data_IF_629647730904
#
_entry.id   IF_629647730904
#
_cell.length_a   1.000
_cell.length_b   1.000
_cell.length_c   1.000
_cell.angle_alpha   90.00
_cell.angle_beta   90.00
_cell.angle_gamma   90.00
#
_symmetry.space_group_name_H-M   'P 1'
#
loop_
_entity.id
_entity.type
_entity.pdbx_description
1 polymer ?
#
# COMPACT_ATOMS: atom_id res chain seq x y z
N UNK A 1 -13.81 14.40 -8.26
CA UNK A 1 -14.78 13.48 -9.13
C UNK A 1 -14.50 11.58 -8.38
N UNK A 2 -15.77 11.05 -8.11
CA UNK A 2 -15.66 9.90 -7.40
C UNK A 2 -15.69 8.83 -8.80
N UNK A 3 -14.93 8.22 -9.37
CA UNK A 3 -14.79 6.89 -10.52
C UNK A 3 -16.20 5.90 -9.74
N UNK A 4 -16.71 5.15 -10.97
CA UNK A 4 -17.48 4.35 -10.74
C UNK A 4 -17.05 2.94 -9.75
N UNK A 5 -18.14 2.59 -8.29
CA UNK A 5 -18.12 2.26 -7.52
C UNK A 5 -16.98 2.17 -6.60
N UNK A 6 -16.43 3.39 -6.52
CA UNK A 6 -15.68 3.90 -5.57
C UNK A 6 -14.11 3.35 -5.47
N UNK A 7 -13.79 2.85 -6.20
CA UNK A 7 -12.17 3.04 -6.64
C UNK A 7 -11.81 4.03 -7.22
N UNK A 8 -10.38 4.15 -6.44
CA UNK A 8 -9.57 5.52 -6.89
C UNK A 8 -8.60 4.55 -8.10
N UNK A 9 -8.50 4.49 -8.69
CA UNK A 9 -7.61 4.66 -10.25
C UNK A 9 -6.36 5.23 -10.20
N UNK A 10 -5.16 4.80 -10.60
CA UNK A 10 -4.16 5.38 -10.15
C UNK A 10 -3.30 5.01 -11.47
N UNK A 11 -3.93 4.34 -12.71
CA UNK A 11 -2.63 3.38 -13.51
C UNK A 11 -2.12 4.45 -14.51
N UNK A 12 -2.45 5.79 -14.56
CA UNK A 12 -1.96 6.36 -15.28
C UNK A 12 -0.79 6.83 -15.42
N UNK A 13 0.29 6.97 -16.51
CA UNK A 13 1.61 7.05 -16.46
C UNK A 13 2.26 8.60 -15.37
N UNK A 14 1.25 9.44 -15.39
CA UNK A 14 1.33 10.35 -14.34
C UNK A 14 1.56 10.04 -12.83
N UNK A 15 1.26 8.78 -12.39
CA UNK A 15 1.40 7.85 -11.23
C UNK A 15 2.91 7.06 -11.08
N UNK A 16 3.46 7.01 -12.68
CA UNK A 16 4.61 6.09 -12.46
C UNK A 16 5.75 6.42 -12.11
N UNK A 17 6.33 6.30 -11.31
CA UNK A 17 8.04 6.21 -11.11
C UNK A 17 9.52 5.13 -11.93
N UNK A 18 9.59 5.44 -12.83
CA UNK A 18 11.03 4.35 -12.95
C UNK A 18 12.09 3.94 -11.88
N UNK A 19 12.45 2.71 -11.43
CA UNK A 19 13.14 2.61 -11.22
C UNK A 19 14.79 2.57 -11.88
N UNK A 20 15.92 2.81 -11.06
CA UNK A 20 17.06 2.76 -12.10
C UNK A 20 17.30 1.79 -12.89
N UNK A 21 17.08 2.07 -14.58
CA UNK A 21 17.15 1.16 -15.18
C UNK A 21 15.83 -0.03 -15.97
N UNK A 22 14.86 0.39 -14.83
CA UNK A 22 13.60 -0.28 -15.66
C UNK A 22 12.56 0.51 -16.36
N UNK A 23 11.26 0.14 -16.50
CA UNK A 23 10.84 0.24 -17.42
C UNK A 23 9.71 1.90 -17.22
N UNK A 24 10.02 2.70 -18.72
CA UNK A 24 9.84 3.98 -18.36
C UNK A 24 8.50 4.42 -18.49
N UNK A 25 7.47 3.04 -18.98
CA UNK A 25 6.31 3.40 -18.55
C UNK A 25 5.54 2.58 -17.67
N UNK A 26 4.52 2.48 -17.30
CA UNK A 26 3.92 1.15 -16.47
C UNK A 26 3.19 0.31 -17.07
N UNK A 27 4.04 -0.98 -16.63
CA UNK A 27 3.30 -2.22 -16.98
C UNK A 27 2.72 -2.65 -16.18
N UNK A 28 1.67 -2.51 -15.34
CA UNK A 28 1.29 -2.70 -14.40
C UNK A 28 -0.03 -1.74 -14.66
N UNK A 29 -1.41 -1.71 -14.20
CA UNK A 29 -2.87 -1.55 -13.64
C UNK A 29 -2.60 -1.45 -12.22
N UNK A 30 -3.17 -0.20 -11.41
CA UNK A 30 -3.56 -0.05 -9.84
C UNK A 30 -4.70 0.73 -9.67
N UNK A 31 -5.50 0.52 -8.55
CA UNK A 31 -6.64 0.60 -8.09
C UNK A 31 -7.12 0.57 -6.94
N UNK A 32 -7.26 1.60 -6.10
CA UNK A 32 -7.76 1.06 -4.44
C UNK A 32 -8.93 1.64 -4.16
N UNK A 33 -9.36 1.27 -3.07
CA UNK A 33 -10.41 1.74 -2.14
C UNK A 33 -10.16 1.68 -0.79
N UNK A 34 -10.73 2.36 0.01
CA UNK A 34 -10.88 2.23 1.52
C UNK A 34 -11.96 1.84 2.15
N UNK A 35 -12.26 1.21 3.38
CA UNK A 35 -13.47 0.77 4.56
C UNK A 35 -12.74 0.98 5.59
N UNK A 36 -13.78 1.26 6.68
CA UNK A 36 -13.36 0.85 7.66
C UNK A 36 -14.59 0.55 8.74
N UNK A 37 -14.05 0.26 9.99
CA UNK A 37 -15.12 0.02 11.77
C UNK A 37 -14.54 0.98 12.26
N UNK A 38 -14.88 1.05 13.14
CA UNK A 38 -14.03 0.98 14.67
C UNK A 38 -13.00 0.76 14.87
N UNK A 39 -12.73 -0.44 14.68
CA UNK A 39 -11.30 -1.32 14.73
C UNK A 39 -10.60 -1.33 13.76
N UNK A 40 -10.96 -1.19 12.34
CA UNK A 40 -10.45 -1.56 11.36
C UNK A 40 -10.11 -1.01 10.22
N UNK A 41 -9.12 -0.48 9.59
CA UNK A 41 -9.13 0.36 8.13
C UNK A 41 -8.70 -1.05 7.30
N UNK A 42 -9.76 -1.39 6.32
CA UNK A 42 -9.80 -2.21 5.33
C UNK A 42 -9.21 -0.98 4.05
N UNK A 43 -7.94 -1.78 3.57
CA UNK A 43 -7.38 -1.04 2.24
C UNK A 43 -7.24 -2.27 1.44
N UNK A 44 -8.45 -1.85 0.44
CA UNK A 44 -8.44 -3.02 -0.90
C UNK A 44 -7.56 -2.45 -2.33
N UNK A 45 -6.97 -3.29 -2.75
CA UNK A 45 -5.71 -2.76 -3.47
C UNK A 45 -5.84 -3.83 -4.62
N UNK A 46 -6.56 -3.56 -5.91
CA UNK A 46 -6.45 -4.44 -6.96
C UNK A 46 -5.55 -3.81 -8.15
N UNK A 47 -4.62 -4.91 -8.45
CA UNK A 47 -3.59 -4.86 -9.44
C UNK A 47 -3.52 -6.36 -10.53
N UNK A 48 -3.13 -5.24 -12.08
CA UNK A 48 -2.72 -5.93 -13.00
C UNK A 48 -1.85 -6.30 -13.14
N UNK A 49 -1.13 -7.47 -13.69
CA UNK A 49 0.53 -7.25 -13.59
C UNK A 49 0.22 -8.86 -14.45
N UNK A 50 1.17 -8.66 -15.74
CA UNK A 50 1.35 -10.38 -16.46
C UNK A 50 2.36 -11.04 -15.95
N UNK A 51 3.67 -10.36 -15.35
CA UNK A 51 4.51 -11.11 -14.80
C UNK A 51 4.76 -10.95 -13.47
N UNK A 52 3.78 -11.62 -12.42
CA UNK A 52 3.80 -11.64 -10.95
C UNK A 52 4.83 -12.15 -10.39
N UNK A 53 6.11 -11.66 -9.58
CA UNK A 53 7.47 -11.74 -9.27
C UNK A 53 7.69 -11.88 -7.94
N UNK A 54 6.89 -12.89 -7.36
CA UNK A 54 6.83 -13.47 -5.69
C UNK A 54 8.31 -13.83 -5.24
N UNK A 55 8.27 -13.96 -4.41
CA UNK A 55 9.65 -14.47 -3.09
C UNK A 55 9.66 -15.45 -2.41
N UNK A 56 10.26 -15.85 -1.93
CA UNK A 56 10.57 -17.33 -1.02
C UNK A 56 11.22 -16.75 0.85
N UNK A 57 11.46 -15.21 0.86
CA UNK A 57 11.66 -14.55 2.06
C UNK A 57 11.36 -13.54 2.24
N UNK A 58 10.51 -13.13 3.45
CA UNK A 58 10.02 -11.59 3.41
C UNK A 58 10.98 -10.85 3.14
N UNK A 59 12.36 -10.18 3.47
CA UNK A 59 12.96 -9.58 2.88
C UNK A 59 13.42 -9.23 1.25
N UNK A 60 13.59 -10.12 0.73
CA UNK A 60 12.80 -10.33 -1.03
C UNK A 60 12.04 -9.97 -1.21
N UNK A 61 10.93 -10.08 -0.82
CA UNK A 61 9.17 -10.12 -0.81
C UNK A 61 9.43 -8.53 -1.16
N UNK A 62 9.53 -7.71 0.05
CA UNK A 62 9.48 -6.49 -0.16
C UNK A 62 10.40 -5.89 -0.97
N UNK A 63 11.53 -6.49 -2.02
CA UNK A 63 11.70 -5.51 -3.01
C UNK A 63 10.99 -6.59 -4.67
N UNK A 64 10.43 -7.21 -4.22
CA UNK A 64 9.19 -8.09 -5.77
C UNK A 64 7.68 -7.07 -5.35
N UNK A 65 7.32 -7.83 -6.09
CA UNK A 65 5.65 -7.02 -6.42
C UNK A 65 5.17 -7.11 -5.43
N UNK A 66 4.69 -6.06 -4.70
CA UNK A 66 4.13 -5.66 -3.31
C UNK A 66 3.11 -4.30 -2.78
N UNK A 67 3.26 -4.16 -2.35
CA UNK A 67 2.31 -3.17 -2.12
C UNK A 67 2.22 -2.38 -0.93
N UNK A 68 2.94 -1.43 -0.83
CA UNK A 68 3.72 -0.48 0.30
C UNK A 68 2.23 1.07 0.77
N UNK A 69 1.96 0.48 2.08
CA UNK A 69 0.65 2.02 2.85
C UNK A 69 2.09 2.64 3.54
N UNK A 70 1.91 3.84 3.27
CA UNK A 70 2.28 4.60 4.68
C UNK A 70 1.35 5.75 5.10
N UNK A 71 0.98 5.66 6.47
CA UNK A 71 -0.25 5.96 7.34
C UNK A 71 0.45 7.46 8.45
N UNK A 72 -0.47 8.01 8.33
CA UNK A 72 -0.34 8.92 9.15
C UNK A 72 -1.67 9.67 10.10
N UNK A 73 -1.99 9.66 11.18
CA UNK A 73 -2.97 10.91 11.68
C UNK A 73 -2.69 12.31 11.60
N UNK A 74 -4.42 12.13 10.97
CA UNK A 74 -4.08 14.08 10.30
C UNK A 74 -5.44 14.48 11.54
N UNK A 75 -5.29 16.19 11.37
CA UNK A 75 -6.40 17.03 11.85
C UNK A 75 -7.05 16.80 10.89
N UNK A 76 -8.45 17.76 11.14
CA UNK A 76 -9.65 17.51 10.05
C UNK A 76 -9.24 18.54 9.22
N UNK A 77 -8.37 19.57 9.57
CA UNK A 77 -7.45 20.53 7.93
C UNK A 77 -6.37 20.01 7.31
N UNK A 78 -6.17 18.72 7.11
CA UNK A 78 -5.44 17.42 6.93
C UNK A 78 -3.79 17.93 7.15
N UNK A 79 -3.54 18.66 7.91
CA UNK A 79 -2.49 19.04 8.42
C UNK A 79 -1.69 17.88 9.39
N UNK A 80 -0.65 17.37 9.55
CA UNK A 80 -0.06 16.06 10.32
C UNK A 80 -0.25 16.53 11.93
N UNK A 81 -1.24 15.59 12.19
CA UNK A 81 -1.33 15.72 13.92
C UNK A 81 -0.31 15.81 15.00
N UNK A 82 -0.13 16.09 16.25
CA UNK A 82 1.16 16.38 16.53
C UNK A 82 1.35 15.14 17.08
N UNK A 83 2.79 14.63 17.40
CA UNK A 83 3.18 13.09 17.98
C UNK A 83 2.39 12.34 17.36
N UNK A 84 1.75 12.39 15.82
CA UNK A 84 1.33 11.12 15.32
C UNK A 84 2.58 10.29 14.86
N UNK A 85 2.26 9.24 15.29
CA UNK A 85 3.13 7.79 14.22
C UNK A 85 3.19 8.03 12.99
N UNK A 86 3.83 8.08 12.25
CA UNK A 86 3.93 7.50 10.64
C UNK A 86 3.79 5.55 10.94
N UNK A 87 2.98 5.00 9.89
CA UNK A 87 3.11 4.03 9.93
C UNK A 87 3.77 3.51 8.75
N UNK A 88 4.41 2.47 8.45
CA UNK A 88 4.55 1.60 7.19
C UNK A 88 4.35 0.46 6.98
N UNK A 89 3.07 0.10 6.00
CA UNK A 89 3.03 -1.32 5.93
C UNK A 89 3.63 -1.72 4.68
N UNK A 90 4.03 -3.31 4.36
CA UNK A 90 4.00 -4.02 3.48
C UNK A 90 3.44 -4.69 2.77
N UNK A 91 2.47 -5.20 2.15
CA UNK A 91 1.88 -6.26 2.18
C UNK A 91 2.89 -7.06 0.77
N UNK A 92 2.77 -7.99 1.07
CA UNK A 92 3.31 -9.18 0.04
C UNK A 92 2.87 -10.42 -0.09
N UNK A 93 2.93 -11.57 -0.71
CA UNK A 93 2.36 -12.54 -0.98
C UNK A 93 3.98 -13.14 -1.06
N UNK A 94 4.13 -14.50 -0.07
CA UNK A 94 5.76 -14.66 0.54
C UNK A 94 5.46 -16.51 0.61
N UNK A 95 6.30 -17.02 -0.46
CA UNK A 95 6.43 -18.52 -0.11
C UNK A 95 4.99 -18.67 -0.21
N UNK A 96 3.82 -18.37 -0.77
CA UNK A 96 2.35 -19.23 -1.20
C UNK A 96 1.14 -18.26 0.21
N UNK A 97 2.42 -17.82 1.11
CA UNK A 97 1.33 -17.31 2.47
C UNK A 97 1.48 -15.26 2.61
N UNK A 98 0.14 -14.90 2.39
CA UNK A 98 0.19 -13.29 2.48
C UNK A 98 0.26 -12.67 3.52
N UNK A 99 1.58 -11.82 3.61
CA UNK A 99 1.74 -11.38 4.96
C UNK A 99 1.89 -9.91 5.18
N UNK A 100 2.05 -9.17 6.24
CA UNK A 100 1.99 -7.92 6.48
C UNK A 100 3.17 -7.49 7.34
N UNK A 101 4.24 -6.92 6.97
CA UNK A 101 5.41 -6.52 7.31
C UNK A 101 5.76 -5.10 7.11
N UNK A 102 6.81 -5.01 8.21
CA UNK A 102 7.79 -3.37 8.03
C UNK A 102 9.27 -3.28 8.26
N UNK A 103 10.09 -2.85 7.03
CA UNK A 103 11.56 -3.32 7.43
C UNK A 103 12.08 -1.35 7.77
N UNK A 104 12.51 -0.84 8.57
CA UNK A 104 13.44 0.10 8.53
C UNK A 104 14.41 0.71 7.11
N UNK A 105 14.93 1.02 7.04
CA UNK A 105 16.11 1.49 6.00
C UNK A 105 17.28 0.97 6.72
N UNK A 106 17.61 0.01 5.83
CA UNK A 106 19.11 -0.94 7.34
C UNK A 106 18.94 -1.67 8.09
N UNK A 107 17.53 -1.46 8.43
CA UNK A 107 17.66 -2.48 9.43
C UNK A 107 17.59 -3.90 9.10
N UNK A 108 18.22 -4.98 9.78
CA UNK A 108 18.29 -6.72 9.67
C UNK A 108 17.23 -7.27 9.88
N UNK A 109 16.39 -6.66 10.68
CA UNK A 109 15.10 -7.56 11.27
C UNK A 109 13.88 -6.92 10.38
N UNK A 110 12.71 -7.92 9.74
CA UNK A 110 11.70 -7.42 9.43
C UNK A 110 10.68 -7.47 10.53
N UNK A 111 9.78 -6.85 10.87
CA UNK A 111 8.57 -6.37 11.82
C UNK A 111 7.68 -6.82 11.32
N UNK A 112 7.01 -8.08 11.80
CA UNK A 112 5.45 -8.35 11.21
C UNK A 112 4.23 -7.63 12.27
N UNK A 113 3.47 -7.42 11.70
CA UNK A 113 2.15 -6.93 12.00
C UNK A 113 1.16 -8.87 13.10
N UNK A 114 0.98 -8.28 14.13
CA UNK A 114 0.11 -9.90 14.70
C UNK A 114 -1.25 -9.32 14.98
N UNK A 115 -1.51 -8.09 14.81
CA UNK A 115 -3.32 -8.33 14.59
C UNK A 115 -4.09 -7.73 13.28
N UNK A 116 -2.88 -6.95 12.33
CA UNK A 116 -3.32 -6.62 11.13
C UNK A 116 -2.86 -7.86 9.94
N UNK A 117 -3.72 -8.44 8.67
CA UNK A 117 -4.01 -9.06 8.02
C UNK A 117 -3.94 -9.01 6.19
N UNK A 118 -3.37 -9.47 5.96
CA UNK A 118 -3.55 -9.33 4.12
C UNK A 118 -4.38 -10.52 3.50
N UNK A 119 -5.32 -10.62 2.91
CA UNK A 119 -5.89 -11.65 2.31
C UNK A 119 -5.64 -11.47 0.74
N UNK A 120 -4.62 -12.13 0.30
CA UNK A 120 -4.32 -12.27 -1.23
C UNK A 120 -5.30 -12.90 -2.06
N UNK A 121 -5.53 -12.49 -3.31
CA UNK A 121 -6.94 -13.42 -3.83
C UNK A 121 -6.13 -12.85 -5.62
N UNK A 122 -5.43 -14.28 -6.00
CA UNK A 122 -5.48 -14.68 -7.79
C UNK A 122 -7.26 -14.32 -8.39
N UNK A 123 -7.38 -13.65 -9.06
CA UNK A 123 -8.58 -13.10 -9.86
C UNK A 123 -8.77 -13.86 -11.25
N UNK A 124 -7.85 -14.48 -11.30
CA UNK A 124 -7.51 -14.61 -12.80
C UNK A 124 -7.10 -13.92 -13.96
N UNK A 125 -6.83 -14.07 -15.36
CA UNK A 125 -6.57 -12.67 -16.06
C UNK A 125 -5.04 -11.65 -15.90
N UNK A 126 -4.13 -12.32 -15.18
CA UNK A 126 -3.24 -11.08 -14.62
C UNK A 126 -4.15 -10.28 -13.25
N UNK A 127 -5.35 -10.65 -13.06
CA UNK A 127 -5.87 -9.49 -12.09
C UNK A 127 -5.48 -10.06 -10.77
N UNK A 128 -4.58 -9.20 -9.88
CA UNK A 128 -4.42 -9.55 -8.03
C UNK A 128 -5.46 -8.65 -7.16
N UNK A 129 -6.27 -9.13 -6.18
CA UNK A 129 -6.51 -8.08 -5.42
C UNK A 129 -5.64 -8.55 -3.33
N UNK A 130 -5.51 -7.65 -2.95
CA UNK A 130 -4.67 -7.54 -1.79
C UNK A 130 -5.81 -6.46 -0.89
N UNK A 131 -6.16 -7.62 -0.25
CA UNK A 131 -7.13 -7.26 0.90
C UNK A 131 -6.26 -6.63 2.21
N UNK A 132 -6.00 -5.39 2.55
CA UNK A 132 -5.37 -5.36 3.65
C UNK A 132 -5.59 -4.68 4.75
N UNK A 133 -6.30 -5.55 5.96
CA UNK A 133 -7.23 -5.11 7.19
C UNK A 133 -6.05 -4.71 7.95
N UNK A 134 -6.05 -3.57 8.46
CA UNK A 134 -4.92 -3.04 8.99
C UNK A 134 -6.04 -2.64 10.67
N UNK A 135 -5.14 -3.21 12.05
CA UNK A 135 -6.26 -2.89 13.21
C UNK A 135 -5.42 -1.34 13.53
N UNK A 136 -6.85 -0.48 13.90
CA UNK A 136 -6.39 0.85 14.45
C UNK A 136 -5.43 0.96 15.26
N UNK A 137 -5.65 0.14 16.25
CA UNK A 137 -4.57 -0.11 17.51
C UNK A 137 -3.06 -0.08 17.38
N UNK A 138 -2.79 -1.34 16.76
CA UNK A 138 -2.04 -1.71 16.42
C UNK A 138 -0.82 -0.36 14.88
N UNK A 139 -1.83 0.29 14.55
CA UNK A 139 -1.39 1.31 13.25
C UNK A 139 -1.51 2.67 14.22
N UNK A 140 -1.77 2.89 15.48
CA UNK A 140 -1.92 3.88 16.10
C UNK A 140 -3.13 5.15 15.31
N UNK A 141 -3.94 4.56 15.02
CA UNK A 141 -5.16 5.42 14.31
C UNK A 141 -6.32 5.40 15.12
N UNK A 142 -6.93 6.51 14.37
CA UNK A 142 -7.91 7.12 15.55
C UNK A 142 -9.46 6.93 13.86
N UNK A 143 -10.13 5.86 13.82
CA UNK A 143 -10.97 5.77 13.15
C UNK A 143 -12.54 6.05 13.50
N UNK A 144 -12.87 6.92 14.65
CA UNK A 144 -13.99 7.66 14.70
C UNK A 144 -14.42 8.60 13.39
N UNK A 145 -15.80 8.58 13.14
CA UNK A 145 -16.33 9.88 12.29
C UNK A 145 -15.77 11.38 12.30
N UNK A 146 -15.34 11.54 11.09
CA UNK A 146 -15.16 12.93 11.28
C UNK A 146 -13.67 12.89 11.35
N UNK A 147 -12.59 11.59 11.91
CA UNK A 147 -10.90 11.59 12.09
C UNK A 147 -10.42 11.62 10.29
N UNK A 148 -9.08 11.73 10.70
CA UNK A 148 -8.79 12.11 8.94
C UNK A 148 -7.30 11.18 9.27
N UNK A 149 -7.09 10.62 8.13
CA UNK A 149 -5.30 9.83 7.85
C UNK A 149 -5.12 10.01 6.61
N UNK A 150 -4.01 10.52 6.76
CA UNK A 150 -3.02 10.92 5.59
C UNK A 150 -2.59 9.60 5.37
N UNK A 151 -2.76 9.24 4.36
CA UNK A 151 -2.46 7.89 3.52
C UNK A 151 -1.69 8.16 2.43
N UNK A 152 -0.83 7.41 1.97
CA UNK A 152 -0.04 7.22 0.30
C UNK A 152 0.14 5.40 0.36
N UNK A 153 0.03 5.02 -0.92
CA UNK A 153 -0.51 4.02 -1.58
C UNK A 153 0.57 3.70 -2.66
N UNK A 154 1.61 3.15 -2.69
CA UNK A 154 2.70 2.15 -3.37
C UNK A 154 2.69 0.77 -3.85
N UNK A 155 2.15 0.86 -5.09
CA UNK A 155 2.15 -0.52 -5.64
C UNK A 155 3.82 -1.17 -6.74
N UNK A 156 4.98 -1.63 -6.45
CA UNK A 156 5.64 -1.76 -6.77
C UNK A 156 5.82 -3.29 -8.18
N UNK A 157 6.79 -2.87 -8.77
CA UNK A 157 6.77 -4.19 -9.83
C UNK A 157 8.29 -4.44 -10.41
N UNK A 158 8.28 -5.43 -10.63
CA UNK A 158 9.54 -6.26 -10.85
C UNK A 158 9.65 -7.32 -11.45
N UNK A 159 10.09 -7.29 -12.87
CA UNK A 159 10.58 -7.62 -13.87
C UNK A 159 10.95 -9.29 -13.89
N UNK A 160 11.30 -9.39 -12.66
CA UNK A 160 12.31 -10.97 -12.26
C UNK A 160 13.95 -10.90 -12.58
N UNK A 161 14.48 -9.58 -13.13
CA UNK A 161 15.20 -9.61 -13.03
C UNK A 161 15.53 -8.46 -12.16
N UNK A 162 15.33 -7.21 -12.04
CA UNK A 162 14.99 -5.71 -11.22
C UNK A 162 13.84 -5.32 -11.22
N UNK A 163 13.29 -4.29 -10.01
CA UNK A 163 12.54 -3.55 -9.86
C UNK A 163 12.40 -2.49 -11.00
N UNK A 164 11.15 -2.92 -11.81
CA UNK A 164 11.25 -1.87 -12.92
C UNK A 164 10.62 -0.54 -13.16
N UNK A 165 9.99 -0.46 -11.49
CA UNK A 165 9.47 0.96 -11.14
C UNK A 165 8.14 0.73 -9.79
N UNK A 166 7.09 1.97 -10.02
CA UNK A 166 6.51 1.81 -9.03
C UNK A 166 5.15 2.44 -9.65
N UNK A 167 3.59 2.55 -9.11
CA UNK A 167 2.43 3.38 -8.92
C UNK A 167 2.55 3.83 -7.70
N UNK A 168 2.06 5.15 -7.74
CA UNK A 168 2.01 5.74 -6.50
C UNK A 168 0.60 6.77 -6.27
N UNK A 169 -0.05 6.71 -5.58
CA UNK A 169 -1.45 7.72 -5.04
C UNK A 169 -0.97 8.16 -3.79
N UNK A 170 -0.65 9.22 -3.13
CA UNK A 170 0.44 10.27 -2.28
C UNK A 170 1.52 9.85 -2.67
N UNK A 171 2.56 11.06 -2.16
CA UNK A 171 3.73 11.34 -2.55
C UNK A 171 4.76 10.30 -1.94
N UNK A 172 4.82 8.51 -1.55
CA UNK A 172 5.49 7.60 -1.25
C UNK A 172 5.56 8.29 0.17
N UNK A 173 6.92 7.96 0.92
CA UNK A 173 7.73 8.05 1.72
C UNK A 173 7.59 9.63 2.21
N UNK A 174 7.32 11.05 1.33
CA UNK A 174 7.23 11.83 1.58
C UNK A 174 5.61 12.57 2.63
N UNK A 175 5.23 12.69 3.87
CA UNK A 175 4.00 12.65 4.31
C UNK A 175 4.22 14.34 4.32
N UNK A 176 4.06 15.21 3.41
CA UNK A 176 3.41 16.14 2.86
C UNK A 176 2.95 15.96 1.51
N UNK A 177 3.24 14.74 0.92
CA UNK A 177 2.44 14.86 -0.12
C UNK A 177 1.22 13.67 0.33
N UNK A 178 1.18 13.40 1.24
CA UNK A 178 -0.29 12.30 1.37
C UNK A 178 -1.47 12.89 1.24
N UNK A 179 -2.15 12.07 0.32
CA UNK A 179 -3.50 12.16 0.34
C UNK A 179 -4.39 12.03 1.82
N UNK A 180 -5.37 12.66 1.53
CA UNK A 180 -6.17 12.35 3.14
C UNK A 180 -7.40 11.46 2.46
N UNK A 181 -7.72 10.19 3.55
CA UNK A 181 -8.71 9.77 3.52
C UNK A 181 -9.86 10.23 5.09
N UNK A 182 -10.86 10.50 4.66
CA UNK A 182 -11.72 10.94 5.81
C UNK A 182 -12.49 9.58 6.03
N UNK A 183 -12.52 9.57 7.67
CA UNK A 183 -13.38 8.55 8.34
C UNK A 183 -14.99 9.25 8.05
N UNK A 184 -15.86 8.55 7.56
CA UNK A 184 -17.47 8.83 7.69
C UNK A 184 -18.42 8.23 8.71
#
# INVERSE_FOLDING_TARGET
MLAENGWQDFSSPSHWTTWQGGEMEPTIEARFRAFHTKDTLQIQVLVRDNNLCLFDTPEKAMNGDSVHLILQQRNPDGTVKQRAATVNVVAVQCDGKPLLVWRAWNAIKTIFYEKSRLHFQDLGNDWYLYTINLDAAEMSLDLSPGSMIGASVTVNNHSGFARDGFLSWGGGSDARLFNCLKIE
#
